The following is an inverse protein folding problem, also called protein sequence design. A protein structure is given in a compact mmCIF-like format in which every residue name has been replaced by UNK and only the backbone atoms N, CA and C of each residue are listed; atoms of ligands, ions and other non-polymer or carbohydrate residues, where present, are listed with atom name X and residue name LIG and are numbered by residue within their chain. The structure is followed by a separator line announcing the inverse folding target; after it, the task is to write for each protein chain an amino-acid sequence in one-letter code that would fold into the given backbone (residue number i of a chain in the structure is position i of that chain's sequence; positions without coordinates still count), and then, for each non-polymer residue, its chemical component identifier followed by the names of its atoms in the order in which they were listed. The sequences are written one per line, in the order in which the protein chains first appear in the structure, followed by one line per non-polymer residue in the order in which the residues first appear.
data_IF_969592424450
#
_entry.id   IF_969592424450
#
_cell.length_a   1.000
_cell.length_b   1.000
_cell.length_c   1.000
_cell.angle_alpha   90.00
_cell.angle_beta   90.00
_cell.angle_gamma   90.00
#
_symmetry.space_group_name_H-M   'P 1'
#
loop_
_entity.id
_entity.type
_entity.pdbx_description
1 polymer ?
#
# COMPACT_ATOMS: atom_id res chain seq x y z
N UNK A 1 -11.48 19.42 -4.29
CA UNK A 1 -12.66 19.27 -5.60
C UNK A 1 -12.71 18.77 -6.33
N UNK A 2 -13.76 17.79 -7.18
CA UNK A 2 -13.70 17.18 -8.01
C UNK A 2 -14.08 17.95 -9.39
N UNK A 3 -13.60 18.49 -10.00
CA UNK A 3 -14.17 18.94 -11.53
C UNK A 3 -15.05 17.98 -12.59
N UNK A 4 -15.82 17.98 -12.56
CA UNK A 4 -16.36 17.27 -13.82
C UNK A 4 -16.09 17.85 -15.04
N UNK A 5 -15.68 17.32 -16.07
CA UNK A 5 -15.48 17.77 -17.29
C UNK A 5 -16.42 17.08 -18.44
N UNK A 6 -17.82 17.23 -18.41
CA UNK A 6 -18.51 16.32 -19.48
C UNK A 6 -18.00 17.25 -21.14
N UNK A 7 -17.46 16.04 -21.94
CA UNK A 7 -17.21 16.44 -23.33
C UNK A 7 -18.02 15.57 -24.13
N UNK A 8 -18.91 15.92 -24.88
CA UNK A 8 -19.62 15.43 -26.29
C UNK A 8 -18.92 15.25 -26.94
N UNK A 9 -18.76 14.67 -27.43
CA UNK A 9 -17.87 13.97 -28.83
C UNK A 9 -19.12 13.17 -29.12
N UNK A 10 -19.32 13.20 -30.03
CA UNK A 10 -20.66 12.09 -30.70
C UNK A 10 -20.65 10.46 -30.64
N UNK A 11 -19.41 10.34 -30.00
CA UNK A 11 -19.36 8.77 -30.03
C UNK A 11 -18.94 8.60 -28.79
N UNK A 12 -18.63 8.99 -27.75
CA UNK A 12 -18.86 8.17 -25.93
C UNK A 12 -18.54 9.08 -25.10
N UNK A 13 -20.07 8.92 -23.96
CA UNK A 13 -19.63 9.95 -22.52
C UNK A 13 -18.07 9.41 -22.20
N UNK A 14 -17.27 9.62 -22.09
CA UNK A 14 -16.04 9.84 -21.09
C UNK A 14 -16.19 10.96 -19.84
N UNK A 15 -16.36 10.19 -18.81
CA UNK A 15 -16.59 10.94 -17.45
C UNK A 15 -15.01 11.13 -17.13
N UNK A 16 -14.75 12.47 -17.08
CA UNK A 16 -13.25 12.24 -16.49
C UNK A 16 -13.14 13.12 -14.59
N UNK A 17 -12.59 12.03 -13.73
CA UNK A 17 -12.14 13.00 -12.16
C UNK A 17 -11.12 13.07 -12.16
N UNK A 18 -10.86 14.00 -11.34
CA UNK A 18 -9.57 14.35 -11.40
C UNK A 18 -9.34 14.25 -9.40
N UNK A 19 -8.65 13.54 -9.41
CA UNK A 19 -7.64 13.25 -8.09
C UNK A 19 -6.75 13.81 -7.52
N UNK A 20 -6.60 14.30 -6.74
CA UNK A 20 -5.94 15.76 -6.39
C UNK A 20 -4.72 15.43 -5.47
N UNK A 21 -4.76 14.61 -4.53
CA UNK A 21 -3.89 14.19 -3.25
C UNK A 21 -4.59 12.94 -2.90
N UNK A 22 -4.70 11.95 -2.57
CA UNK A 22 -5.43 10.65 -2.28
C UNK A 22 -6.24 10.88 -0.48
N UNK A 23 -7.01 11.89 -0.76
CA UNK A 23 -7.56 12.46 0.81
C UNK A 23 -9.00 11.76 0.63
N UNK A 24 -9.25 11.92 -0.52
CA UNK A 24 -10.63 11.25 -0.61
C UNK A 24 -10.78 10.42 -1.37
N UNK A 25 -12.56 9.41 -1.23
CA UNK A 25 -12.61 7.96 -1.79
C UNK A 25 -13.34 8.85 -3.08
N UNK A 26 -13.07 8.04 -3.65
CA UNK A 26 -14.17 8.19 -5.42
C UNK A 26 -14.93 6.92 -5.62
N UNK A 27 -16.13 7.94 -5.79
CA UNK A 27 -17.00 6.64 -5.98
C UNK A 27 -17.45 7.34 -7.51
N UNK A 28 -17.87 6.65 -8.58
CA UNK A 28 -18.59 6.55 -9.78
C UNK A 28 -19.71 5.32 -10.01
N UNK A 29 -20.68 5.49 -10.74
CA UNK A 29 -21.49 4.52 -11.43
C UNK A 29 -21.57 5.06 -12.44
N UNK A 30 -22.07 3.67 -13.24
CA UNK A 30 -22.72 4.13 -14.73
C UNK A 30 -23.85 3.21 -14.88
N UNK A 31 -24.67 3.58 -16.01
CA UNK A 31 -26.17 3.49 -16.49
C UNK A 31 -25.83 3.45 -18.19
N UNK A 32 -26.39 2.52 -18.41
CA UNK A 32 -26.29 2.06 -20.15
C UNK A 32 -27.70 2.19 -20.58
N UNK A 33 -28.27 3.42 -21.64
CA UNK A 33 -29.34 2.67 -22.19
C UNK A 33 -31.02 2.75 -21.28
N UNK A 34 -31.19 3.37 -20.93
CA UNK A 34 -32.31 3.48 -20.12
C UNK A 34 -33.39 4.34 -21.04
N UNK A 35 -34.80 4.09 -20.61
CA UNK A 35 -35.63 4.34 -20.96
C UNK A 35 -36.33 5.37 -19.63
N UNK A 36 -36.78 6.09 -19.94
CA UNK A 36 -37.69 7.36 -19.35
C UNK A 36 -38.49 6.74 -18.08
N UNK A 37 -38.89 5.35 -18.38
CA UNK A 37 -39.99 4.50 -17.23
C UNK A 37 -39.33 3.83 -16.47
N UNK A 38 -38.02 3.16 -16.27
CA UNK A 38 -37.74 1.75 -15.90
C UNK A 38 -36.79 2.85 -14.37
N UNK A 39 -36.97 1.83 -13.29
CA UNK A 39 -36.75 2.03 -11.83
C UNK A 39 -35.32 2.29 -12.59
N UNK A 40 -34.71 3.16 -11.66
CA UNK A 40 -32.53 3.58 -11.75
C UNK A 40 -32.15 2.86 -10.58
N UNK A 41 -31.42 1.75 -10.84
CA UNK A 41 -30.65 0.92 -9.94
C UNK A 41 -29.27 1.70 -10.03
N UNK A 42 -28.70 2.43 -9.03
CA UNK A 42 -27.46 2.83 -9.17
C UNK A 42 -26.27 1.94 -8.38
N UNK A 43 -25.83 1.34 -9.28
CA UNK A 43 -24.35 0.44 -8.52
C UNK A 43 -23.18 1.27 -8.34
N UNK A 44 -22.75 1.94 -7.18
CA UNK A 44 -21.32 2.62 -6.98
C UNK A 44 -20.11 2.03 -6.90
N UNK A 45 -19.32 1.72 -7.44
CA UNK A 45 -17.87 1.60 -7.82
C UNK A 45 -16.83 2.13 -6.84
N UNK A 46 -16.02 2.34 -6.30
CA UNK A 46 -14.62 2.54 -5.35
C UNK A 46 -13.79 2.85 -6.63
N UNK A 47 -13.20 3.89 -7.02
CA UNK A 47 -12.43 4.24 -8.12
C UNK A 47 -10.55 3.92 -7.38
N UNK A 48 -10.84 3.53 -5.65
CA UNK A 48 -9.37 3.95 -5.05
C UNK A 48 -9.30 2.71 -4.42
N UNK A 49 -8.17 2.03 -4.63
CA UNK A 49 -7.80 1.24 -3.25
C UNK A 49 -7.33 2.14 -1.84
N UNK A 50 -7.11 1.57 -0.74
CA UNK A 50 -6.86 1.97 0.50
C UNK A 50 -5.49 1.31 1.27
N UNK A 51 -4.52 1.90 2.05
CA UNK A 51 -3.94 1.37 3.39
C UNK A 51 -4.34 2.06 4.59
N UNK A 52 -5.36 0.72 5.19
CA UNK A 52 -6.16 0.67 6.51
C UNK A 52 -5.44 1.07 7.73
N UNK A 53 -4.25 0.12 7.55
CA UNK A 53 -3.54 0.32 9.09
C UNK A 53 -1.97 -0.25 8.13
N UNK A 54 -1.24 -0.17 9.32
CA UNK A 54 0.21 -0.88 9.23
C UNK A 54 0.37 -1.10 11.08
N UNK A 55 1.09 -2.65 11.09
CA UNK A 55 1.18 -3.29 12.12
C UNK A 55 2.35 -3.83 12.15
N UNK A 56 3.08 -3.69 13.68
CA UNK A 56 4.10 -4.00 13.26
C UNK A 56 4.53 -5.65 14.19
N UNK A 57 4.57 -6.52 14.14
CA UNK A 57 5.25 -7.83 15.21
C UNK A 57 6.75 -8.09 15.44
N UNK A 58 6.93 -7.83 16.45
CA UNK A 58 8.35 -7.93 16.92
C UNK A 58 8.42 -9.58 17.34
N UNK A 59 8.92 -10.47 16.83
CA UNK A 59 9.27 -11.63 17.40
C UNK A 59 10.44 -12.28 18.24
N UNK A 60 11.17 -11.83 17.53
CA UNK A 60 12.71 -12.15 18.32
C UNK A 60 12.47 -11.23 19.37
N UNK A 61 13.06 -11.99 20.72
CA UNK A 61 12.74 -11.05 22.48
C UNK A 61 13.49 -9.94 22.48
N UNK A 62 15.14 -10.13 21.46
CA UNK A 62 15.84 -9.09 21.98
C UNK A 62 16.15 -8.02 21.13
N UNK A 63 15.32 -8.33 20.00
CA UNK A 63 15.19 -7.08 19.18
C UNK A 63 14.22 -5.95 19.81
N UNK A 64 14.65 -4.76 19.47
CA UNK A 64 13.80 -3.54 19.78
C UNK A 64 13.46 -2.55 17.94
N UNK A 65 12.23 -2.72 17.77
CA UNK A 65 11.97 -1.42 16.32
C UNK A 65 11.11 -0.19 16.95
N UNK A 66 12.05 0.92 16.67
CA UNK A 66 11.42 1.97 16.50
C UNK A 66 11.38 2.74 15.58
N UNK A 67 10.31 3.41 14.76
CA UNK A 67 8.98 3.86 13.83
C UNK A 67 9.06 5.34 13.86
N UNK A 68 9.33 5.90 13.26
CA UNK A 68 9.27 7.88 13.13
C UNK A 68 8.43 7.75 12.06
N UNK A 69 8.64 7.85 10.75
CA UNK A 69 7.93 7.11 10.04
C UNK A 69 7.88 6.25 8.82
N UNK A 70 6.42 6.37 7.94
CA UNK A 70 5.94 5.19 7.15
C UNK A 70 5.90 5.94 5.64
N UNK A 71 6.04 5.75 4.43
CA UNK A 71 6.10 6.19 3.32
C UNK A 71 5.77 4.92 2.53
N UNK A 72 4.59 5.01 1.53
CA UNK A 72 4.39 4.35 0.15
C UNK A 72 5.22 4.32 -0.88
N UNK A 73 6.21 4.12 -1.34
CA UNK A 73 7.34 4.94 -2.00
C UNK A 73 6.01 4.57 -3.37
N UNK A 74 5.93 5.54 -4.71
CA UNK A 74 5.97 5.35 -6.04
C UNK A 74 4.52 4.98 -6.36
N UNK A 75 3.81 4.75 -5.45
CA UNK A 75 2.56 4.99 -5.56
C UNK A 75 1.71 6.24 -6.29
N UNK A 76 0.80 6.39 -7.47
CA UNK A 76 -0.08 7.31 -7.99
C UNK A 76 -1.24 7.49 -6.65
N UNK A 77 -1.85 8.87 -6.28
CA UNK A 77 -2.37 9.09 -5.76
C UNK A 77 -3.04 10.30 -6.23
N UNK A 78 -2.30 11.24 -7.63
CA UNK A 78 -2.80 12.03 -8.28
C UNK A 78 -3.27 11.91 -9.71
N UNK A 79 -3.79 12.43 -10.57
CA UNK A 79 -4.61 12.07 -11.66
C UNK A 79 -5.91 12.09 -12.46
N UNK A 80 -5.88 11.47 -13.69
CA UNK A 80 -7.14 11.16 -13.90
C UNK A 80 -8.09 10.26 -13.69
N UNK A 81 -9.37 9.89 -13.84
CA UNK A 81 -9.85 8.63 -13.55
C UNK A 81 -10.76 8.95 -14.63
N UNK A 82 -10.68 7.99 -15.94
CA UNK A 82 -11.99 8.06 -17.27
C UNK A 82 -12.98 6.31 -16.92
N UNK A 83 -14.15 7.14 -17.07
CA UNK A 83 -15.19 5.95 -17.19
C UNK A 83 -15.79 5.89 -18.62
N UNK A 84 -15.93 4.91 -19.06
CA UNK A 84 -15.94 4.94 -20.65
C UNK A 84 -17.20 4.47 -20.42
N UNK A 85 -17.22 3.82 -21.91
CA UNK A 85 -19.26 3.67 -22.22
C UNK A 85 -19.38 2.45 -21.75
N UNK A 86 -18.60 1.55 -21.54
CA UNK A 86 -18.71 0.42 -20.61
C UNK A 86 -19.32 0.44 -19.45
N UNK A 87 -18.65 1.59 -18.62
CA UNK A 87 -19.03 1.66 -17.51
C UNK A 87 -17.44 1.60 -16.86
N UNK A 88 -16.26 0.97 -17.22
CA UNK A 88 -15.00 0.76 -16.80
C UNK A 88 -14.20 1.91 -16.38
N UNK A 89 -14.12 2.31 -15.40
CA UNK A 89 -13.04 3.01 -15.16
C UNK A 89 -11.12 2.62 -15.33
N UNK A 90 -10.39 3.72 -16.05
CA UNK A 90 -8.79 3.73 -16.22
C UNK A 90 -8.35 4.68 -15.86
N UNK A 91 -7.08 4.76 -15.38
CA UNK A 91 -6.53 5.93 -15.00
C UNK A 91 -5.48 6.37 -16.09
N UNK A 92 -5.20 8.13 -16.32
CA UNK A 92 -4.37 8.50 -17.04
C UNK A 92 -4.24 9.39 -16.33
N UNK A 93 -2.76 10.03 -17.11
CA UNK A 93 -2.10 11.33 -16.41
C UNK A 93 -1.29 11.04 -14.82
N UNK A 94 -1.57 10.15 -14.36
CA UNK A 94 -0.41 9.63 -13.06
C UNK A 94 0.49 10.71 -13.07
N UNK A 95 1.14 11.52 -12.77
CA UNK A 95 1.92 12.22 -12.48
C UNK A 95 2.54 12.16 -11.09
N UNK A 96 3.78 11.93 -11.43
CA UNK A 96 4.87 11.58 -10.42
C UNK A 96 4.61 10.88 -9.25
N UNK A 97 4.62 9.60 -9.01
CA UNK A 97 4.53 8.78 -7.81
C UNK A 97 4.94 9.71 -6.48
N UNK A 98 3.67 9.70 -5.73
CA UNK A 98 3.83 10.60 -4.13
C UNK A 98 4.02 9.78 -3.18
N UNK A 99 4.79 9.88 -2.45
CA UNK A 99 5.17 8.75 -1.13
C UNK A 99 4.04 9.12 -0.51
N UNK A 100 3.11 8.64 0.09
CA UNK A 100 1.88 8.87 1.12
C UNK A 100 2.94 8.61 2.50
N UNK A 101 3.16 9.57 3.30
CA UNK A 101 3.63 9.74 4.32
C UNK A 101 2.69 9.49 5.76
N UNK A 102 3.00 8.75 6.55
CA UNK A 102 2.60 8.72 7.70
C UNK A 102 3.53 8.78 8.79
N UNK A 103 3.01 9.97 9.85
CA UNK A 103 4.07 10.38 10.75
C UNK A 103 3.84 9.24 12.44
N UNK A 104 4.87 8.68 12.62
CA UNK A 104 4.39 7.99 13.87
C UNK A 104 5.69 8.08 14.69
N UNK A 105 5.30 8.22 15.96
CA UNK A 105 6.91 7.64 16.88
C UNK A 105 6.42 6.62 17.78
N UNK A 106 6.74 5.38 17.35
CA UNK A 106 6.55 4.43 18.21
C UNK A 106 7.37 3.33 18.74
N UNK A 107 7.71 2.73 19.27
CA UNK A 107 8.66 1.68 19.64
C UNK A 107 7.84 0.05 19.90
N UNK A 108 7.96 -0.71 19.57
CA UNK A 108 7.67 -2.01 19.55
C UNK A 108 9.13 -3.12 20.07
N UNK A 109 8.64 -3.79 20.77
CA UNK A 109 9.48 -5.32 21.38
C UNK A 109 8.62 -6.78 20.68
N UNK A 110 8.92 -7.26 21.14
CA UNK A 110 8.24 -8.77 21.59
C UNK A 110 7.47 -8.88 22.57
N UNK A 111 6.99 -7.50 23.43
CA UNK A 111 6.21 -7.90 25.02
C UNK A 111 5.33 -6.89 24.51
N UNK A 112 5.21 -6.35 23.66
CA UNK A 112 4.48 -5.04 23.18
C UNK A 112 2.77 -5.72 22.62
N UNK A 113 2.17 -5.12 23.22
CA UNK A 113 0.85 -5.53 23.32
C UNK A 113 -0.03 -5.34 21.50
N UNK A 114 -0.70 -6.50 21.27
CA UNK A 114 -0.94 -6.23 19.81
C UNK A 114 -2.14 -4.97 19.67
N UNK A 115 -2.95 -4.88 20.63
CA UNK A 115 -3.40 -2.83 20.52
C UNK A 115 -2.52 -1.74 20.35
N UNK A 116 -0.99 -2.30 20.70
CA UNK A 116 0.07 -0.81 20.85
C UNK A 116 1.10 -1.09 19.40
N UNK A 117 0.98 -2.53 18.68
CA UNK A 117 1.63 -2.99 17.49
C UNK A 117 1.43 -1.87 16.15
N UNK A 118 -0.06 -1.50 16.27
CA UNK A 118 -0.51 -0.39 15.27
C UNK A 118 0.32 0.80 15.02
N UNK A 119 1.00 0.71 14.12
CA UNK A 119 2.03 1.85 13.62
C UNK A 119 0.82 3.23 13.11
N UNK A 120 -0.15 2.76 11.90
CA UNK A 120 -0.90 3.83 11.39
C UNK A 120 -2.26 2.63 11.42
N UNK A 121 -3.52 3.86 12.00
CA UNK A 121 -4.73 3.23 11.82
C UNK A 121 -5.07 4.71 11.43
N UNK A 122 -5.49 4.92 10.12
CA UNK A 122 -6.67 5.99 9.39
C UNK A 122 -7.55 5.53 8.35
N UNK A 123 -9.12 5.91 9.28
CA UNK A 123 -10.00 6.05 8.45
C UNK A 123 -9.87 6.88 7.42
N UNK A 124 -9.32 8.03 7.12
CA UNK A 124 -9.23 9.31 6.10
C UNK A 124 -8.33 9.85 5.17
N UNK A 125 -6.82 9.25 5.11
CA UNK A 125 -6.50 9.57 4.46
C UNK A 125 -5.03 8.86 3.48
N UNK A 126 -5.80 7.97 3.20
CA UNK A 126 -4.50 6.89 2.25
C UNK A 126 -4.93 5.67 1.00
N UNK A 127 -5.22 7.18 0.07
CA UNK A 127 -6.11 6.30 -0.89
C UNK A 127 -5.17 6.41 -2.14
N UNK A 128 -4.97 5.53 -2.58
CA UNK A 128 -3.76 4.79 -3.95
C UNK A 128 -4.78 4.85 -5.12
N UNK A 129 -4.08 5.02 -6.29
CA UNK A 129 -4.50 4.50 -7.67
C UNK A 129 -4.48 2.90 -7.40
N UNK A 130 -5.19 2.29 -7.99
CA UNK A 130 -5.55 0.77 -7.87
C UNK A 130 -4.42 0.18 -9.09
N UNK A 131 -3.62 -1.07 -8.76
CA UNK A 131 -2.63 -1.26 -9.43
C UNK A 131 -2.65 -2.57 -10.33
N UNK A 132 -4.21 -3.16 -10.89
CA UNK A 132 -4.33 -4.91 -11.51
C UNK A 132 -4.47 -3.84 -13.30
N UNK A 133 -3.88 -5.32 -13.50
CA UNK A 133 -3.83 -5.18 -15.36
C UNK A 133 -5.02 -5.42 -15.61
N UNK A 134 -5.58 -6.39 -15.47
CA UNK A 134 -7.05 -6.54 -15.66
C UNK A 134 -8.26 -6.03 -14.68
N UNK A 135 -9.32 -6.37 -15.71
CA UNK A 135 -10.66 -5.31 -14.91
C UNK A 135 -11.02 -6.08 -13.70
N UNK A 136 -11.58 -5.41 -12.37
CA UNK A 136 -11.69 -5.78 -11.05
C UNK A 136 -12.80 -4.87 -10.62
N UNK A 137 -13.66 -5.10 -10.37
CA UNK A 137 -14.77 -4.08 -9.88
C UNK A 137 -14.94 -3.01 -10.77
N UNK A 138 -15.19 -2.84 -12.50
CA UNK A 138 -15.13 -2.01 -12.95
C UNK A 138 -13.93 -1.02 -12.96
N UNK A 139 -12.51 -1.69 -12.59
CA UNK A 139 -12.07 -0.89 -12.49
C UNK A 139 -10.47 -1.40 -13.44
N UNK A 140 -9.72 -0.65 -14.22
CA UNK A 140 -8.68 -1.29 -14.67
C UNK A 140 -7.13 -0.29 -14.05
N UNK A 141 -6.72 -0.91 -13.00
CA UNK A 141 -5.71 -0.18 -12.89
C UNK A 141 -4.35 0.66 -13.53
N UNK A 142 -3.49 1.37 -12.82
CA UNK A 142 -2.59 1.80 -13.22
C UNK A 142 -1.28 0.71 -14.20
N UNK A 143 -1.32 -0.53 -13.82
CA UNK A 143 -0.62 -1.37 -13.77
C UNK A 143 1.33 -1.19 -13.03
N UNK A 144 1.11 -0.13 -12.18
CA UNK A 144 2.49 -0.57 -11.25
C UNK A 144 2.66 -1.49 -10.89
N UNK A 145 4.14 -1.68 -10.81
CA UNK A 145 4.61 -3.22 -10.29
C UNK A 145 4.89 -3.19 -8.61
N UNK A 146 4.14 -3.81 -7.52
CA UNK A 146 4.71 -3.83 -6.40
C UNK A 146 5.85 -4.09 -6.46
N UNK A 147 7.35 -4.28 -5.01
CA UNK A 147 8.59 -4.91 -5.00
C UNK A 147 7.89 -6.05 -4.26
N UNK A 148 8.52 -7.28 -5.36
CA UNK A 148 8.69 -8.36 -4.67
C UNK A 148 9.57 -9.06 -3.73
N UNK A 149 10.02 -8.55 -2.87
CA UNK A 149 11.09 -8.71 -1.85
C UNK A 149 12.40 -9.16 -1.79
N UNK A 150 12.91 -9.02 -3.49
CA UNK A 150 13.99 -9.91 -4.57
C UNK A 150 15.14 -8.92 -4.77
N UNK A 151 16.14 -8.89 -4.64
CA UNK A 151 17.23 -8.24 -5.63
C UNK A 151 17.45 -8.13 -6.44
N UNK A 152 17.26 -9.48 -7.31
CA UNK A 152 17.49 -9.61 -8.69
C UNK A 152 16.06 -8.52 -9.33
N UNK A 153 15.23 -8.45 -8.48
CA UNK A 153 14.15 -7.62 -9.46
C UNK A 153 14.35 -6.22 -9.36
N UNK A 154 15.99 -5.34 -8.93
CA UNK A 154 16.68 -4.26 -9.03
C UNK A 154 17.17 -4.01 -9.51
N UNK A 155 17.25 -4.95 -10.37
CA UNK A 155 18.67 -5.54 -11.44
C UNK A 155 19.99 -4.71 -11.33
N UNK A 156 20.39 -4.68 -10.29
CA UNK A 156 21.32 -4.02 -9.38
C UNK A 156 21.63 -2.11 -8.85
N UNK A 157 20.21 -1.84 -9.35
CA UNK A 157 19.82 -0.68 -8.77
C UNK A 157 19.35 -0.74 -7.54
N UNK A 158 18.55 0.69 -7.54
CA UNK A 158 18.38 0.74 -5.74
C UNK A 158 16.49 1.15 -5.74
N UNK A 159 15.91 0.74 -5.16
CA UNK A 159 14.58 1.20 -4.21
C UNK A 159 14.31 2.70 -4.48
N UNK A 160 15.04 3.23 -3.98
CA UNK A 160 14.68 4.84 -4.14
C UNK A 160 14.78 5.56 -5.43
N UNK A 161 15.49 4.48 -6.52
CA UNK A 161 15.19 4.87 -7.40
C UNK A 161 14.33 4.62 -8.26
N UNK A 162 14.34 3.33 -7.91
CA UNK A 162 12.96 2.31 -8.99
C UNK A 162 11.98 2.92 -8.87
N UNK A 163 10.83 2.24 -9.97
CA UNK A 163 9.39 2.16 -9.81
C UNK A 163 8.95 1.41 -9.21
N UNK A 164 9.45 0.65 -8.88
CA UNK A 164 8.82 0.00 -7.46
C UNK A 164 7.88 0.31 -6.71
N UNK A 165 6.72 0.07 -6.18
CA UNK A 165 5.86 0.47 -4.95
C UNK A 165 5.99 -0.87 -4.22
N UNK A 166 6.61 0.38 -2.78
CA UNK A 166 7.61 -0.59 -1.55
C UNK A 166 6.66 0.06 -0.63
N UNK A 167 6.72 -0.29 0.66
CA UNK A 167 7.30 0.71 2.12
C UNK A 167 8.28 0.94 2.23
N UNK A 168 8.50 2.01 2.76
CA UNK A 168 9.98 2.40 3.47
C UNK A 168 9.47 2.66 4.65
N UNK A 169 10.22 2.80 5.80
CA UNK A 169 10.39 2.71 7.46
C UNK A 169 11.53 3.61 7.59
N UNK A 170 11.65 4.92 8.43
CA UNK A 170 12.19 5.82 9.16
C UNK A 170 12.46 5.44 10.21
N UNK A 171 13.50 4.95 11.00
CA UNK A 171 13.75 4.45 12.12
C UNK A 171 14.81 3.87 12.87
N UNK A 172 14.61 3.14 13.88
CA UNK A 172 15.50 2.63 14.66
C UNK A 172 15.23 1.27 14.72
N UNK A 173 16.20 -0.35 14.10
CA UNK A 173 16.52 -1.59 14.62
C UNK A 173 17.55 -1.65 14.99
N UNK A 174 17.52 -2.26 16.96
CA UNK A 174 18.53 -2.14 17.84
C UNK A 174 18.45 -4.31 17.97
N UNK A 175 19.13 -4.56 17.95
CA UNK A 175 19.60 -5.80 19.01
C UNK A 175 19.79 -5.13 20.56
N UNK A 176 19.35 -5.86 21.41
CA UNK A 176 20.20 -6.24 22.72
C UNK A 176 20.75 -7.29 23.27
N UNK A 177 22.04 -6.87 23.03
CA UNK A 177 23.44 -8.29 23.25
C UNK A 177 23.32 -8.60 25.16
N UNK A 178 23.47 -9.89 25.03
CA UNK A 178 23.49 -10.31 26.41
C UNK A 178 24.64 -10.01 27.25
N UNK A 179 25.66 -9.27 26.60
CA UNK A 179 26.71 -8.39 27.15
C UNK A 179 26.28 -6.68 27.76
N UNK A 180 24.67 -6.43 27.42
CA UNK A 180 24.40 -5.63 27.61
C UNK A 180 24.65 -4.16 26.33
N UNK A 181 25.31 -4.62 25.62
CA UNK A 181 25.51 -3.41 24.59
C UNK A 181 24.41 -3.42 23.25
N UNK A 182 24.01 -2.46 23.29
CA UNK A 182 22.65 -2.19 22.08
C UNK A 182 23.86 -2.56 20.67
N UNK A 183 23.28 -3.17 20.15
CA UNK A 183 23.70 -2.99 18.36
C UNK A 183 23.02 -2.88 17.30
N UNK A 184 22.99 -1.82 16.47
CA UNK A 184 22.28 -0.84 15.52
C UNK A 184 22.40 -1.92 13.84
N UNK A 185 21.29 -2.48 14.00
CA UNK A 185 20.78 -2.75 12.34
C UNK A 185 20.36 -1.93 11.31
N UNK A 186 19.69 -0.79 11.82
CA UNK A 186 19.20 0.47 11.07
C UNK A 186 18.96 1.68 12.25
N UNK A 187 19.75 2.36 11.61
CA UNK A 187 20.18 3.43 12.11
C UNK A 187 21.08 3.74 13.39
N UNK A 188 21.13 4.19 14.32
CA UNK A 188 22.33 4.38 15.46
C UNK A 188 21.44 5.29 16.40
N UNK A 189 22.24 5.03 17.71
CA UNK A 189 21.81 6.01 18.97
C UNK A 189 21.67 7.19 18.61
N UNK A 190 21.64 8.23 17.63
CA UNK A 190 21.52 9.46 17.29
C UNK A 190 20.65 10.05 16.13
N UNK A 191 20.89 8.77 15.58
CA UNK A 191 20.06 9.08 13.96
C UNK A 191 19.25 7.94 13.32
N UNK A 192 18.14 7.95 12.87
CA UNK A 192 17.33 7.13 11.87
C UNK A 192 17.81 6.59 11.04
N UNK A 193 17.94 5.39 10.73
CA UNK A 193 17.85 4.85 9.89
C UNK A 193 16.75 4.41 8.82
N UNK A 194 16.88 4.02 7.38
CA UNK A 194 15.94 3.16 6.65
C UNK A 194 15.63 2.08 6.21
N UNK A 195 15.04 1.78 6.49
CA UNK A 195 14.33 0.16 5.67
C UNK A 195 13.65 -0.12 4.80
N UNK A 196 13.47 -0.92 3.45
CA UNK A 196 12.58 -1.54 2.58
C UNK A 196 11.36 -2.81 2.97
N UNK A 197 10.19 -2.39 3.16
CA UNK A 197 9.72 -3.28 3.32
C UNK A 197 8.90 -3.87 1.92
N UNK A 198 8.68 -5.03 1.45
CA UNK A 198 7.93 -5.33 0.27
C UNK A 198 6.60 -5.34 0.33
N UNK A 199 5.24 -4.45 -0.14
CA UNK A 199 3.86 -4.86 -0.23
C UNK A 199 3.39 -6.17 -0.95
N UNK A 200 4.16 -6.90 -1.99
CA UNK A 200 3.57 -7.95 -2.54
C UNK A 200 3.82 -9.14 -1.47
N UNK A 201 2.64 -9.54 -0.70
CA UNK A 201 2.43 -10.82 0.06
C UNK A 201 1.32 -11.89 -0.19
N UNK A 202 1.53 -13.32 0.46
CA UNK A 202 0.87 -14.10 0.02
C UNK A 202 -0.26 -14.00 1.42
N UNK A 203 -2.05 -13.70 0.59
CA UNK A 203 -2.95 -13.76 1.95
C UNK A 203 -3.02 -15.63 2.74
N UNK A 204 -3.65 -15.14 3.82
CA UNK A 204 -3.37 -16.44 4.85
C UNK A 204 -4.28 -17.84 3.84
N UNK A 205 -5.23 -17.39 3.25
CA UNK A 205 -5.97 -17.88 2.07
C UNK A 205 -5.37 -18.28 0.48
N UNK A 206 -3.85 -18.12 0.38
CA UNK A 206 -3.39 -18.91 -0.87
C UNK A 206 -3.75 -17.86 -1.86
N UNK A 207 -3.93 -16.87 -1.68
CA UNK A 207 -3.89 -15.54 -2.82
C UNK A 207 -2.64 -14.60 -2.75
N UNK A 208 -1.78 -14.99 -3.72
CA UNK A 208 -0.75 -14.39 -3.79
C UNK A 208 -1.35 -12.08 -4.08
N UNK A 209 -0.66 -11.64 -3.06
CA UNK A 209 -0.89 -9.83 -3.26
C UNK A 209 -0.03 -9.30 -3.85
N UNK A 210 -0.14 -9.20 -5.44
CA UNK A 210 0.65 -8.58 -5.91
C UNK A 210 -0.08 -6.81 -6.79
N UNK A 211 -1.32 -7.23 -6.26
CA UNK A 211 -1.57 -5.65 -7.08
C UNK A 211 -2.69 -4.69 -5.59
N UNK A 212 -2.64 -3.75 -5.98
CA UNK A 212 -3.77 -3.16 -5.45
C UNK A 212 -4.99 -2.70 -6.33
N UNK A 213 -6.28 -3.67 -5.53
CA UNK A 213 -8.11 -3.78 -5.88
C UNK A 213 -8.32 -2.43 -5.85
N UNK A 214 -9.41 -1.61 -6.67
CA UNK A 214 -10.37 -1.07 -6.54
C UNK A 214 -11.24 -0.95 -5.17
N UNK A 215 -11.74 -0.17 -4.20
CA UNK A 215 -12.43 -0.67 -3.07
C UNK A 215 -12.34 -2.01 -2.07
N UNK A 216 -10.70 -2.05 -2.00
CA UNK A 216 -10.00 -2.64 -1.43
C UNK A 216 -9.30 -1.80 -0.29
N UNK A 217 -9.50 -2.19 0.82
CA UNK A 217 -8.78 -1.57 2.16
C UNK A 217 -8.01 -2.41 2.52
N UNK A 218 -6.31 -2.30 2.39
CA UNK A 218 -5.27 -3.49 3.23
C UNK A 218 -5.03 -2.92 4.59
N UNK A 219 -4.71 -3.87 5.13
CA UNK A 219 -4.29 -3.97 6.61
C UNK A 219 -2.90 -4.76 6.92
N UNK A 220 -1.78 -4.27 6.39
CA UNK A 220 -0.29 -4.75 6.64
C UNK A 220 0.10 -4.92 8.13
N UNK A 221 0.25 -5.87 8.48
CA UNK A 221 1.10 -7.07 9.53
C UNK A 221 2.02 -7.43 9.16
N UNK A 222 2.95 -6.67 9.91
CA UNK A 222 4.13 -7.16 9.34
C UNK A 222 5.28 -7.71 10.31
N UNK A 223 5.71 -9.20 10.48
CA UNK A 223 6.11 -10.03 11.50
C UNK A 223 7.78 -10.09 11.22
N UNK A 224 8.25 -9.71 11.83
CA UNK A 224 9.90 -9.15 12.12
C UNK A 224 10.47 -10.06 12.81
N UNK A 225 11.14 -11.70 12.53
CA UNK A 225 11.85 -12.30 13.47
C UNK A 225 13.33 -12.32 13.46
N UNK A 226 14.01 -12.80 12.66
CA UNK A 226 15.44 -12.60 12.12
C UNK A 226 15.80 -12.04 10.72
N UNK A 227 14.78 -11.08 10.35
CA UNK A 227 14.84 -10.82 9.30
C UNK A 227 14.22 -9.59 9.35
N UNK A 228 14.32 -7.95 9.57
CA UNK A 228 14.10 -6.69 9.94
C UNK A 228 13.09 -6.03 8.36
N UNK A 229 14.19 -6.35 7.78
CA UNK A 229 13.45 -5.89 6.19
C UNK A 229 14.67 -5.43 5.21
N UNK A 230 14.79 -4.64 4.36
CA UNK A 230 15.60 -4.41 3.35
C UNK A 230 16.60 -3.08 3.28
N UNK A 231 17.91 -3.42 3.03
CA UNK A 231 18.53 -2.12 2.60
C UNK A 231 18.10 -2.19 0.94
N UNK A 232 18.61 -0.41 0.97
CA UNK A 232 17.95 -0.04 -1.03
C UNK A 232 18.36 -0.89 -1.56
N UNK A 233 19.56 -1.51 -2.15
CA UNK A 233 19.87 -2.44 -3.09
C UNK A 233 19.31 -3.85 -2.82
N UNK A 234 18.05 -3.94 -1.47
CA UNK A 234 17.56 -4.73 -2.02
C UNK A 234 18.36 -5.86 -1.04
N UNK A 235 19.57 -6.09 -0.17
CA UNK A 235 19.94 -6.75 0.67
C UNK A 235 18.98 -7.15 1.81
N UNK A 236 18.90 -8.25 2.12
CA UNK A 236 18.43 -8.70 3.60
C UNK A 236 19.29 -7.79 4.65
N UNK A 237 18.28 -7.21 5.98
CA UNK A 237 18.97 -6.86 6.94
C UNK A 237 18.91 -7.90 8.43
N UNK A 238 19.79 -8.68 8.36
CA UNK A 238 19.90 -9.76 8.74
C UNK A 238 19.44 -11.19 7.69
N UNK A 239 19.99 -12.09 8.15
CA UNK A 239 19.48 -13.89 7.64
C UNK A 239 18.83 -14.75 7.48
N UNK A 240 17.43 -14.02 7.44
CA UNK A 240 16.54 -15.45 7.18
C UNK A 240 15.49 -15.22 6.52
N UNK A 241 14.52 -15.93 6.42
CA UNK A 241 13.40 -15.81 5.08
C UNK A 241 11.83 -15.45 5.61
N UNK A 242 11.61 -14.51 4.91
CA UNK A 242 10.31 -13.62 5.20
C UNK A 242 9.12 -14.52 4.90
N UNK A 243 8.31 -14.91 5.53
CA UNK A 243 6.71 -15.02 5.31
C UNK A 243 5.47 -14.40 5.73
N UNK A 244 4.82 -14.19 4.15
CA UNK A 244 3.68 -13.50 4.26
C UNK A 244 2.28 -14.21 4.54
N UNK A 245 1.41 -13.35 5.14
CA UNK A 245 -0.08 -13.89 5.26
C UNK A 245 -1.19 -13.04 4.73
N UNK A 246 -1.35 -13.03 4.55
CA UNK A 246 -3.11 -12.06 3.71
C UNK A 246 -4.19 -12.72 4.67
N UNK A 247 -5.06 -11.81 5.21
CA UNK A 247 -6.57 -12.38 5.60
C UNK A 247 -7.07 -10.94 5.25
N UNK A 248 -8.42 -11.68 4.67
CA UNK A 248 -9.43 -10.74 3.64
C UNK A 248 -10.83 -11.04 4.83
N UNK A 249 -11.04 -9.76 5.19
CA UNK A 249 -12.80 -9.45 5.70
C UNK A 249 -13.79 -8.50 4.60
N UNK A 250 -14.79 -8.89 4.99
CA UNK A 250 -16.01 -8.42 4.40
C UNK A 250 -16.54 -6.76 4.52
N UNK A 251 -16.94 -6.31 3.14
CA UNK A 251 -17.30 -5.01 3.33
C UNK A 251 -17.07 -4.14 2.54
N UNK A 252 -16.35 -3.02 2.65
CA UNK A 252 -15.47 -2.52 2.84
C UNK A 252 -14.15 -4.32 2.91
N UNK A 253 -14.21 -4.46 1.10
CA UNK A 253 -13.31 -5.94 1.66
C UNK A 253 -11.88 -5.43 2.19
N UNK A 254 -11.94 -5.44 3.52
CA UNK A 254 -10.10 -5.43 4.15
C UNK A 254 -9.46 -6.50 3.71
N UNK A 255 -8.19 -5.98 3.10
CA UNK A 255 -7.48 -7.24 2.94
C UNK A 255 -5.93 -6.53 3.93
N UNK A 256 -5.91 -8.14 4.86
CA UNK A 256 -4.60 -8.48 5.72
C UNK A 256 -3.29 -8.74 5.23
N UNK A 257 -2.65 -8.15 4.53
CA UNK A 257 -1.44 -8.20 4.15
C UNK A 257 -0.30 -8.75 5.93
N UNK A 258 -0.12 -9.89 6.02
CA UNK A 258 1.00 -10.28 7.32
C UNK A 258 2.32 -10.59 6.66
N UNK A 259 3.44 -9.62 6.90
CA UNK A 259 4.86 -10.01 6.84
C UNK A 259 5.28 -10.30 7.76
N UNK A 260 5.94 -11.55 7.64
CA UNK A 260 7.23 -12.32 8.39
C UNK A 260 8.24 -12.04 8.02
N UNK A 261 9.34 -11.34 8.46
CA UNK A 261 10.51 -10.51 8.50
C UNK A 261 11.58 -11.90 8.87
#
# INVERSE_FOLDING_TARGET
GATFATTKTNTEPVMTIKSDNGNQDILFSYIKDRTQTDLVHLYFYHALSKIKSVEIQVAAPDIEVSVSNIEILNSYTKGNIKVDNTGVATYSNGTTPRSVGFSTAKKINSQTAEKDRVLFDNDENAYLFATNTTEHDKVKGTGQTMWNGTKDALNGGKLSESNFICMKFTGKVKHHKDTGEDEYFVGSADSDGVMYIPLRGNSANSADISEFLAGRRYIYKIVMSSNVGYKDNGDPIMLSYIKFGVNQVYGWSDVIVTINL
#
